data_IF_197300400227
#
_entry.id   IF_197300400227
#
_cell.length_a   1.000
_cell.length_b   1.000
_cell.length_c   1.000
_cell.angle_alpha   90.00
_cell.angle_beta   90.00
_cell.angle_gamma   90.00
#
_symmetry.space_group_name_H-M   'P 1'
#
loop_
_entity.id
_entity.type
_entity.pdbx_description
1 polymer ?
#
# COMPACT_ATOMS: atom_id res chain seq x y z
N UNK A 1 15.00 -32.50 5.34
CA UNK A 1 13.47 -32.52 4.95
C UNK A 1 13.20 -33.54 4.40
N UNK A 2 12.13 -34.47 4.61
CA UNK A 2 11.59 -35.10 2.97
C UNK A 2 11.72 -34.79 2.25
N UNK A 3 11.90 -35.29 0.92
CA UNK A 3 11.22 -33.98 -0.50
C UNK A 3 10.14 -34.62 -0.58
N UNK A 4 9.76 -35.81 -0.44
CA UNK A 4 8.38 -35.78 -0.72
C UNK A 4 6.88 -35.01 -0.03
N UNK A 5 7.80 -34.40 0.94
CA UNK A 5 6.66 -33.07 2.10
C UNK A 5 6.54 -31.54 1.36
N UNK A 6 7.21 -31.36 0.34
CA UNK A 6 6.78 -30.22 -0.55
C UNK A 6 6.85 -30.59 -1.79
N UNK A 7 5.61 -30.13 -2.33
CA UNK A 7 4.83 -29.54 -3.85
C UNK A 7 5.48 -28.67 -4.24
N UNK A 8 6.33 -28.46 -5.81
CA UNK A 8 6.64 -27.18 -6.24
C UNK A 8 5.99 -27.32 -7.18
N UNK A 9 5.13 -26.06 -7.71
CA UNK A 9 4.36 -25.11 -8.83
C UNK A 9 4.71 -23.89 -9.35
N UNK A 10 5.20 -24.05 -11.04
CA UNK A 10 5.05 -22.82 -11.45
C UNK A 10 3.56 -22.39 -11.77
N UNK A 11 3.54 -20.48 -11.52
CA UNK A 11 2.43 -20.11 -11.72
C UNK A 11 2.78 -18.78 -12.63
N UNK A 12 1.99 -18.56 -13.47
CA UNK A 12 1.48 -17.31 -13.77
C UNK A 12 1.15 -16.34 -13.21
N UNK A 13 0.33 -16.25 -12.22
CA UNK A 13 -0.42 -15.54 -10.74
C UNK A 13 0.51 -14.69 -10.28
N UNK A 14 1.93 -14.13 -10.59
CA UNK A 14 2.38 -13.99 -9.38
C UNK A 14 3.16 -12.42 -10.29
N UNK A 15 2.39 -11.13 -9.57
CA UNK A 15 2.76 -10.25 -10.61
C UNK A 15 4.14 -9.37 -10.14
N UNK A 16 4.31 -9.43 -8.77
CA UNK A 16 5.73 -8.68 -7.97
C UNK A 16 6.17 -9.60 -7.15
N UNK A 17 5.55 -11.21 -6.65
CA UNK A 17 6.41 -12.31 -5.74
C UNK A 17 7.30 -13.43 -7.56
N UNK A 18 8.53 -13.23 -6.62
CA UNK A 18 9.62 -14.53 -7.16
C UNK A 18 9.33 -16.01 -7.00
N UNK A 19 9.03 -16.30 -6.06
CA UNK A 19 8.56 -17.09 -5.12
C UNK A 19 7.30 -16.93 -3.67
N UNK A 20 7.13 -17.65 -3.40
CA UNK A 20 5.91 -17.99 -2.22
C UNK A 20 6.12 -19.71 -1.79
N UNK A 21 6.50 -19.76 -0.19
CA UNK A 21 5.80 -20.59 0.66
C UNK A 21 5.14 -20.45 1.12
N UNK A 22 4.09 -21.79 1.36
CA UNK A 22 3.22 -21.89 2.02
C UNK A 22 2.27 -22.97 3.00
N UNK A 23 1.99 -23.44 3.81
CA UNK A 23 2.13 -24.58 4.20
C UNK A 23 0.25 -25.01 3.94
N UNK A 24 0.24 -26.35 3.32
CA UNK A 24 -0.96 -26.75 3.12
C UNK A 24 -1.90 -27.48 4.31
N UNK A 25 -2.89 -27.16 3.97
CA UNK A 25 -4.06 -27.26 5.24
C UNK A 25 -4.49 -29.28 5.20
N UNK A 26 -4.33 -29.68 6.21
CA UNK A 26 -4.40 -31.41 6.48
C UNK A 26 -5.74 -31.53 6.09
N UNK A 27 -6.46 -31.69 5.36
CA UNK A 27 -7.61 -32.97 5.10
C UNK A 27 -6.63 -34.87 5.08
N UNK A 28 -7.55 -34.72 6.10
CA UNK A 28 -6.42 -36.70 6.34
C UNK A 28 -6.62 -37.44 5.48
N UNK A 29 -5.57 -38.15 4.66
CA UNK A 29 -4.99 -39.01 4.75
C UNK A 29 -3.27 -38.75 4.15
N UNK A 30 -2.55 -40.05 4.59
CA UNK A 30 -1.29 -40.23 4.33
C UNK A 30 -1.01 -40.27 3.02
N UNK A 31 0.61 -39.34 2.67
CA UNK A 31 1.20 -39.11 1.48
C UNK A 31 1.24 -37.78 1.09
N UNK A 32 0.22 -37.05 1.53
CA UNK A 32 0.19 -35.49 0.81
C UNK A 32 1.42 -34.32 1.09
N UNK A 33 1.66 -33.41 0.07
CA UNK A 33 2.69 -32.55 0.47
C UNK A 33 2.10 -31.65 1.31
N UNK A 34 3.53 -31.41 2.77
CA UNK A 34 3.00 -30.81 4.00
C UNK A 34 3.15 -29.06 3.48
N UNK A 35 3.98 -28.48 2.73
CA UNK A 35 4.48 -27.39 1.83
C UNK A 35 4.13 -27.53 0.64
N UNK A 36 3.51 -26.11 -0.04
CA UNK A 36 3.63 -25.87 -1.46
C UNK A 36 4.90 -24.53 -1.42
N UNK A 37 5.68 -24.60 -2.68
CA UNK A 37 6.49 -23.44 -3.26
C UNK A 37 5.85 -23.53 -4.91
N UNK A 38 5.34 -22.02 -4.91
CA UNK A 38 5.16 -22.04 -5.44
C UNK A 38 6.62 -20.81 -6.50
N UNK A 39 6.31 -20.94 -7.99
CA UNK A 39 7.66 -20.11 -8.79
C UNK A 39 6.83 -19.24 -9.48
N UNK A 40 7.46 -18.24 -9.92
CA UNK A 40 6.86 -17.63 -10.53
C UNK A 40 7.54 -17.86 -12.64
N UNK A 41 6.58 -18.16 -13.13
CA UNK A 41 6.92 -18.48 -14.17
C UNK A 41 8.22 -17.98 -15.56
N UNK A 42 8.10 -16.74 -15.43
CA UNK A 42 8.90 -15.66 -15.94
C UNK A 42 10.46 -15.93 -15.50
N UNK A 43 10.72 -16.45 -14.20
CA UNK A 43 11.95 -17.02 -13.94
C UNK A 43 12.70 -18.09 -15.13
N UNK A 44 12.13 -18.90 -16.24
CA UNK A 44 12.09 -19.56 -16.76
C UNK A 44 12.15 -18.94 -17.86
N UNK A 45 12.33 -18.11 -18.12
CA UNK A 45 11.93 -17.43 -19.72
C UNK A 45 12.82 -16.76 -20.32
N UNK A 46 13.94 -16.17 -19.53
CA UNK A 46 15.45 -15.62 -19.94
C UNK A 46 16.61 -16.23 -19.85
N UNK A 47 16.49 -17.58 -19.55
CA UNK A 47 17.87 -18.43 -19.79
C UNK A 47 18.56 -17.70 -18.56
N UNK A 48 18.41 -17.25 -17.43
CA UNK A 48 18.72 -16.73 -16.25
C UNK A 48 18.79 -18.47 -15.28
N UNK A 49 18.96 -18.93 -15.32
CA UNK A 49 19.81 -20.26 -14.65
C UNK A 49 19.59 -20.17 -12.80
N UNK A 50 20.43 -19.51 -12.71
CA UNK A 50 21.20 -19.00 -11.41
C UNK A 50 19.61 -18.69 -10.77
N UNK A 51 19.03 -17.33 -11.44
CA UNK A 51 17.84 -16.69 -10.77
C UNK A 51 16.73 -17.85 -10.12
N UNK A 52 16.38 -18.87 -11.01
CA UNK A 52 15.35 -19.57 -10.80
C UNK A 52 15.39 -20.52 -9.67
N UNK A 53 16.86 -21.17 -9.50
CA UNK A 53 17.46 -22.40 -8.33
C UNK A 53 17.94 -21.34 -7.12
N UNK A 54 17.99 -20.03 -7.36
CA UNK A 54 18.37 -19.17 -5.79
C UNK A 54 16.82 -19.04 -5.81
N UNK A 55 15.73 -18.64 -6.17
CA UNK A 55 14.27 -18.60 -5.30
C UNK A 55 13.73 -20.18 -5.13
N UNK A 56 14.47 -21.13 -5.82
CA UNK A 56 13.67 -22.30 -5.33
C UNK A 56 14.01 -22.45 -3.80
N UNK A 57 15.74 -22.39 -3.97
CA UNK A 57 16.57 -22.25 -2.36
C UNK A 57 15.55 -21.83 -1.13
N UNK A 58 15.76 -20.41 -1.42
CA UNK A 58 15.13 -19.51 -0.85
C UNK A 58 13.77 -19.78 -0.41
N UNK A 59 12.92 -20.50 -1.00
CA UNK A 59 11.64 -20.58 -0.70
C UNK A 59 11.42 -22.21 -0.05
N UNK A 60 12.56 -23.00 0.00
CA UNK A 60 13.22 -24.21 0.45
C UNK A 60 13.39 -23.92 1.98
N UNK A 61 14.48 -22.93 1.71
CA UNK A 61 14.29 -22.22 3.39
C UNK A 61 13.31 -22.08 4.37
N UNK A 62 12.77 -21.42 3.83
CA UNK A 62 11.46 -21.15 4.11
C UNK A 62 10.61 -22.31 4.85
N UNK A 63 10.40 -23.35 4.06
CA UNK A 63 9.55 -24.63 3.98
C UNK A 63 10.34 -25.14 5.42
N UNK A 64 11.88 -25.14 5.43
CA UNK A 64 12.49 -25.85 6.61
C UNK A 64 12.26 -25.32 7.50
N UNK A 65 12.16 -23.64 8.16
CA UNK A 65 12.11 -22.83 9.03
C UNK A 65 10.79 -23.53 9.70
N UNK A 66 9.85 -22.93 8.97
CA UNK A 66 8.66 -23.05 9.36
C UNK A 66 8.38 -24.80 9.92
N UNK A 67 8.69 -26.08 9.29
CA UNK A 67 8.86 -27.16 9.85
C UNK A 67 9.16 -27.13 10.97
N UNK A 68 10.93 -26.87 11.15
CA UNK A 68 11.75 -26.93 12.48
C UNK A 68 11.18 -25.86 13.92
N UNK A 69 10.85 -24.60 13.27
CA UNK A 69 11.01 -23.33 14.47
C UNK A 69 9.26 -23.13 14.32
N UNK A 70 9.10 -23.22 13.31
CA UNK A 70 7.39 -22.72 13.34
C UNK A 70 7.48 -21.33 12.56
N UNK A 71 5.78 -20.87 12.69
CA UNK A 71 5.54 -19.38 12.18
C UNK A 71 6.41 -18.42 12.67
N UNK A 72 6.07 -18.13 14.27
CA UNK A 72 6.65 -17.00 15.09
C UNK A 72 8.18 -16.39 14.85
N UNK A 73 8.68 -16.79 13.98
CA UNK A 73 10.28 -16.12 13.36
C UNK A 73 9.70 -15.27 12.25
N UNK A 74 10.65 -14.19 12.58
CA UNK A 74 10.86 -13.39 11.69
C UNK A 74 11.26 -14.22 9.86
N UNK A 75 10.51 -13.46 9.21
CA UNK A 75 10.53 -14.61 7.83
C UNK A 75 12.15 -14.27 7.48
N UNK A 76 13.16 -13.56 7.51
CA UNK A 76 14.20 -13.11 7.36
C UNK A 76 15.22 -13.04 8.00
N UNK A 77 15.18 -13.71 9.62
CA UNK A 77 15.57 -13.53 10.60
C UNK A 77 17.01 -14.60 10.91
N UNK A 78 17.20 -15.11 11.88
CA UNK A 78 18.71 -15.16 11.99
C UNK A 78 18.30 -16.94 11.43
N UNK A 79 16.96 -18.20 12.08
CA UNK A 79 17.25 -18.71 11.75
C UNK A 79 17.05 -18.99 10.02
N UNK A 80 16.41 -18.03 9.47
CA UNK A 80 16.10 -18.45 7.89
C UNK A 80 17.39 -18.00 7.39
N UNK A 81 18.27 -17.17 7.78
CA UNK A 81 19.62 -17.01 6.95
C UNK A 81 20.72 -17.85 7.38
N UNK A 82 20.27 -19.14 8.19
CA UNK A 82 20.93 -20.47 8.58
C UNK A 82 20.61 -21.17 7.61
N UNK A 83 19.48 -21.36 7.19
CA UNK A 83 18.82 -22.34 6.42
C UNK A 83 18.97 -21.88 4.90
N UNK A 84 18.96 -20.98 4.67
CA UNK A 84 19.27 -20.37 3.12
C UNK A 84 21.17 -20.56 3.01
N UNK A 85 21.76 -20.17 3.92
CA UNK A 85 23.02 -20.76 3.50
C UNK A 85 23.30 -21.87 3.69
N UNK A 86 22.80 -23.05 4.55
CA UNK A 86 23.01 -24.68 4.00
C UNK A 86 22.08 -24.66 3.19
N UNK A 87 20.95 -24.16 2.33
CA UNK A 87 20.75 -24.77 0.96
C UNK A 87 20.80 -23.91 -0.40
N UNK A 88 22.42 -23.04 0.15
CA UNK A 88 22.61 -22.37 -1.53
C UNK A 88 21.90 -21.49 -1.59
N UNK A 89 21.20 -21.06 -1.06
CA UNK A 89 20.64 -19.31 -2.10
C UNK A 89 21.38 -18.46 -0.83
N UNK A 90 21.32 -16.95 -1.68
CA UNK A 90 21.80 -16.01 -0.90
C UNK A 90 21.15 -15.85 0.54
N UNK A 91 21.55 -15.58 1.30
CA UNK A 91 21.33 -14.77 2.87
C UNK A 91 20.52 -13.80 2.75
N UNK A 92 20.89 -12.55 1.59
CA UNK A 92 20.86 -11.32 2.13
C UNK A 92 19.97 -11.12 0.67
N UNK A 93 19.92 -11.58 -0.22
CA UNK A 93 18.60 -11.87 -1.17
C UNK A 93 16.92 -11.68 -0.69
N UNK A 94 16.23 -10.45 -1.18
CA UNK A 94 14.70 -10.91 -0.65
C UNK A 94 14.51 -10.95 -2.42
N UNK A 95 13.58 -11.74 -2.07
CA UNK A 95 13.07 -12.57 -3.39
C UNK A 95 11.73 -11.60 -3.60
N UNK A 96 11.70 -10.32 -3.42
CA UNK A 96 11.05 -9.51 -4.14
C UNK A 96 11.93 -8.95 -5.52
N UNK A 97 12.09 -9.22 -6.82
CA UNK A 97 13.08 -9.42 -7.57
C UNK A 97 12.84 -7.99 -8.06
N UNK A 98 13.81 -7.43 -7.71
CA UNK A 98 14.65 -6.13 -8.33
C UNK A 98 15.38 -6.65 -10.02
N UNK A 99 14.60 -5.86 -11.08
CA UNK A 99 14.85 -6.22 -12.27
C UNK A 99 14.62 -7.12 -12.97
N UNK A 100 13.36 -7.04 -12.47
CA UNK A 100 12.03 -7.86 -13.64
C UNK A 100 10.74 -7.32 -13.37
N UNK A 101 10.96 -6.29 -13.30
CA UNK A 101 9.56 -5.36 -14.01
C UNK A 101 9.50 -4.77 -14.78
N UNK A 102 9.03 -4.44 -16.09
CA UNK A 102 9.00 -3.45 -17.22
C UNK A 102 8.81 -2.20 -16.58
N UNK A 103 10.14 -1.75 -15.86
CA UNK A 103 9.83 -0.09 -15.19
C UNK A 103 10.09 0.48 -16.39
N UNK A 104 8.63 1.23 -16.43
CA UNK A 104 8.97 2.23 -17.25
C UNK A 104 9.34 3.58 -17.35
N UNK A 105 10.05 3.32 -15.93
CA UNK A 105 11.05 5.04 -15.40
C UNK A 105 11.84 4.13 -14.50
N UNK A 106 12.97 4.92 -14.37
CA UNK A 106 13.63 4.56 -13.96
C UNK A 106 14.16 6.60 -12.62
N UNK A 107 14.15 5.83 -11.57
CA UNK A 107 15.18 7.01 -10.50
C UNK A 107 16.43 6.94 -10.37
N UNK A 108 17.47 7.51 -10.74
CA UNK A 108 18.97 7.62 -10.95
C UNK A 108 19.77 8.23 -9.62
N UNK A 109 20.64 8.38 -9.12
CA UNK A 109 21.53 9.31 -9.16
C UNK A 109 22.81 9.28 -10.45
N UNK A 110 22.68 10.44 -10.26
CA UNK A 110 23.41 10.93 -11.85
C UNK A 110 24.97 10.96 -11.28
N UNK A 111 25.14 10.71 -10.24
CA UNK A 111 26.91 10.18 -10.26
C UNK A 111 26.65 8.39 -10.23
N UNK A 112 26.00 7.71 -10.22
CA UNK A 112 26.06 6.37 -10.48
C UNK A 112 25.94 6.03 -9.02
N UNK A 113 25.47 6.30 -8.09
CA UNK A 113 25.22 5.60 -6.66
C UNK A 113 24.05 4.94 -6.43
N UNK A 114 22.71 5.01 -7.17
CA UNK A 114 21.93 3.98 -7.56
C UNK A 114 21.32 4.03 -8.80
N UNK A 115 20.29 2.64 -8.83
CA UNK A 115 19.47 3.15 -9.97
C UNK A 115 17.58 2.14 -9.65
N UNK A 116 16.56 2.49 -9.67
CA UNK A 116 15.54 2.34 -9.23
C UNK A 116 14.79 2.05 -10.43
N UNK A 117 14.06 0.66 -10.51
CA UNK A 117 13.30 0.92 -11.95
C UNK A 117 11.85 1.03 -11.16
N UNK A 118 10.87 1.85 -12.07
CA UNK A 118 9.55 2.39 -11.44
C UNK A 118 8.45 1.73 -12.65
N UNK A 119 7.24 1.14 -12.55
CA UNK A 119 6.26 0.58 -13.15
C UNK A 119 5.26 2.07 -13.39
N UNK A 120 5.33 3.04 -12.52
CA UNK A 120 4.14 3.92 -12.72
C UNK A 120 5.04 5.54 -12.10
N UNK A 121 4.55 6.34 -12.73
CA UNK A 121 4.62 7.88 -12.09
C UNK A 121 4.60 8.04 -10.71
N UNK A 122 5.33 7.39 -9.80
CA UNK A 122 5.09 8.17 -8.48
C UNK A 122 5.50 9.43 -8.15
N UNK A 123 5.13 9.86 -6.71
CA UNK A 123 5.56 11.47 -6.79
C UNK A 123 7.39 11.84 -6.78
N UNK A 124 8.29 10.19 -6.54
CA UNK A 124 9.50 9.93 -6.69
C UNK A 124 10.17 10.13 -8.04
N UNK A 125 9.76 9.67 -9.09
CA UNK A 125 9.64 10.12 -10.44
C UNK A 125 9.30 11.03 -10.74
N UNK A 126 8.65 11.69 -10.70
CA UNK A 126 7.94 12.63 -10.85
C UNK A 126 8.36 13.93 -10.08
N UNK A 127 9.13 14.04 -8.67
CA UNK A 127 10.01 15.04 -8.09
C UNK A 127 11.51 14.86 -7.39
N UNK A 128 12.34 14.19 -8.22
CA UNK A 128 13.51 13.73 -8.29
C UNK A 128 14.48 14.88 -7.20
N UNK A 129 13.94 16.05 -7.73
CA UNK A 129 14.69 16.80 -6.50
C UNK A 129 14.31 17.31 -5.43
N UNK A 130 12.93 16.62 -4.82
CA UNK A 130 12.68 16.45 -3.55
C UNK A 130 13.63 15.50 -2.77
N UNK A 131 14.72 14.56 -3.33
CA UNK A 131 15.39 13.76 -2.57
C UNK A 131 16.55 13.86 -2.68
N UNK A 132 17.68 13.17 -1.79
CA UNK A 132 19.09 13.18 -1.83
C UNK A 132 19.38 11.99 -1.71
N UNK A 133 20.48 11.18 -2.67
CA UNK A 133 21.50 10.59 -2.62
C UNK A 133 21.65 10.60 -1.11
N UNK A 134 22.03 9.49 -0.07
CA UNK A 134 22.57 9.45 0.70
C UNK A 134 23.69 9.40 0.75
N UNK A 135 24.18 8.76 -0.18
CA UNK A 135 26.33 8.79 -0.70
C UNK A 135 26.46 9.98 -0.80
N UNK A 136 26.04 10.66 -1.83
CA UNK A 136 26.84 12.09 -2.42
C UNK A 136 26.14 12.91 -2.55
N UNK A 137 25.07 12.86 -1.50
CA UNK A 137 24.17 14.01 -1.72
C UNK A 137 23.63 15.01 -2.56
N UNK A 138 23.90 14.30 -4.20
CA UNK A 138 23.32 14.88 -5.34
C UNK A 138 21.95 14.37 -5.47
N UNK A 139 20.91 15.39 -6.34
CA UNK A 139 19.73 15.36 -5.99
C UNK A 139 19.91 14.08 -7.29
N UNK A 140 18.83 13.46 -6.68
CA UNK A 140 18.76 11.87 -8.37
C UNK A 140 17.53 12.86 -9.32
N UNK A 141 17.87 12.07 -10.65
CA UNK A 141 17.29 12.51 -12.22
C UNK A 141 16.35 11.07 -11.80
N UNK A 142 15.24 11.52 -12.80
CA UNK A 142 14.49 10.39 -13.53
C UNK A 142 14.13 9.95 -14.74
N UNK A 143 14.23 9.06 -15.46
CA UNK A 143 13.76 9.25 -16.58
C UNK A 143 12.66 7.97 -17.33
N UNK A 144 12.66 7.85 -18.87
CA UNK A 144 11.91 7.11 -19.05
C UNK A 144 12.60 5.64 -19.26
N UNK A 145 12.86 4.34 -19.28
CA UNK A 145 13.98 3.21 -19.36
C UNK A 145 14.32 3.51 -20.44
N UNK A 146 13.53 3.56 -21.71
CA UNK A 146 13.98 3.94 -23.11
C UNK A 146 14.73 5.08 -23.96
N UNK A 147 14.72 6.35 -22.63
CA UNK A 147 15.20 7.19 -22.83
C UNK A 147 16.06 8.09 -21.57
N UNK A 148 17.24 7.12 -21.68
CA UNK A 148 18.06 7.90 -20.80
C UNK A 148 19.02 8.94 -21.16
N UNK A 149 19.22 10.17 -20.33
CA UNK A 149 20.23 11.13 -20.27
C UNK A 149 21.62 11.05 -20.64
N UNK A 150 22.13 11.39 -21.88
CA UNK A 150 23.47 11.22 -21.56
C UNK A 150 24.44 12.27 -20.74
N UNK A 151 23.95 13.25 -20.73
CA UNK A 151 24.57 14.39 -19.60
C UNK A 151 23.30 14.80 -18.28
N UNK A 152 23.28 14.14 -17.76
CA UNK A 152 21.91 14.11 -16.63
C UNK A 152 21.87 15.55 -15.78
N UNK A 153 21.40 16.74 -16.00
CA UNK A 153 21.41 17.86 -14.82
C UNK A 153 20.81 17.05 -13.27
N UNK A 154 21.61 16.88 -12.35
CA UNK A 154 20.83 16.72 -11.54
C UNK A 154 19.38 17.13 -10.55
N UNK A 155 19.01 16.52 -10.14
CA UNK A 155 17.45 16.79 -9.71
C UNK A 155 16.64 16.88 -11.02
N UNK A 156 16.79 16.91 -12.31
CA UNK A 156 15.71 16.49 -13.29
C UNK A 156 15.02 15.51 -13.78
N UNK A 157 13.70 15.47 -14.41
CA UNK A 157 12.64 14.29 -14.43
C UNK A 157 12.56 14.68 -15.83
N UNK A 158 13.48 13.40 -16.43
CA UNK A 158 13.44 13.57 -17.86
C UNK A 158 12.41 12.48 -18.42
N UNK A 159 11.34 12.51 -18.05
CA UNK A 159 10.24 11.44 -18.50
C UNK A 159 9.68 12.10 -19.64
N UNK A 160 9.50 12.15 -21.05
CA UNK A 160 9.22 12.44 -22.02
C UNK A 160 7.84 12.48 -22.36
N UNK A 161 7.08 12.93 -21.48
CA UNK A 161 5.54 13.10 -21.38
C UNK A 161 5.24 14.27 -20.44
N UNK A 162 6.37 15.26 -19.83
CA UNK A 162 5.62 16.58 -19.63
C UNK A 162 6.77 17.50 -20.71
N UNK A 163 5.57 18.32 -21.08
CA UNK A 163 6.60 19.64 -21.90
C UNK A 163 7.29 20.28 -20.74
N UNK A 164 8.26 20.22 -20.34
CA UNK A 164 9.08 21.18 -19.33
C UNK A 164 8.52 22.56 -19.11
N UNK A 165 7.76 23.32 -18.16
CA UNK A 165 8.16 24.97 -18.34
C UNK A 165 8.36 25.10 -17.12
N UNK A 166 9.16 26.77 -17.02
CA UNK A 166 10.34 26.76 -15.60
C UNK A 166 9.43 27.56 -15.09
N UNK A 167 9.80 28.58 -13.70
CA UNK A 167 8.89 29.05 -13.22
C UNK A 167 8.28 30.18 -13.04
N UNK A 168 7.90 30.24 -14.37
CA UNK A 168 7.17 30.91 -15.07
C UNK A 168 5.78 30.68 -15.73
N UNK A 169 5.44 29.65 -15.69
CA UNK A 169 4.40 28.83 -15.51
C UNK A 169 3.19 29.21 -14.46
N UNK A 170 3.46 30.30 -13.40
CA UNK A 170 2.38 30.48 -12.50
C UNK A 170 1.25 31.19 -12.95
N UNK A 171 1.41 31.63 -14.14
CA UNK A 171 0.25 32.73 -14.20
C UNK A 171 -0.32 31.61 -16.23
N UNK A 172 -1.31 32.03 -16.30
CA UNK A 172 -2.65 31.51 -17.81
C UNK A 172 -2.87 30.20 -18.09
N UNK A 173 -3.56 30.17 -18.93
CA UNK A 173 -5.11 29.43 -18.50
C UNK A 173 -5.37 27.97 -19.87
N UNK A 174 -4.60 27.19 -19.36
CA UNK A 174 -5.53 25.94 -20.30
C UNK A 174 -5.81 24.90 -19.93
N UNK A 175 -6.75 25.48 -18.87
CA UNK A 175 -7.91 24.44 -17.98
C UNK A 175 -9.03 23.73 -18.80
N UNK A 176 -8.49 23.14 -19.92
CA UNK A 176 -9.47 22.16 -20.52
C UNK A 176 -9.25 20.64 -20.39
N UNK A 177 -9.37 19.72 -19.15
CA UNK A 177 -9.92 18.53 -18.64
C UNK A 177 -9.48 18.63 -17.27
N UNK A 178 -9.35 19.13 -16.27
CA UNK A 178 -8.75 19.60 -14.66
C UNK A 178 -10.34 19.00 -14.24
N UNK A 179 -10.95 18.68 -14.26
CA UNK A 179 -12.40 18.67 -13.80
C UNK A 179 -12.66 17.68 -12.32
N UNK A 180 -12.16 18.38 -11.25
CA UNK A 180 -12.98 18.07 -9.62
C UNK A 180 -14.09 17.10 -10.16
N UNK A 181 -13.85 16.01 -9.65
CA UNK A 181 -15.25 15.37 -9.65
C UNK A 181 -15.84 15.50 -8.14
N UNK A 182 -15.60 15.54 -6.90
CA UNK A 182 -15.91 15.65 -5.37
C UNK A 182 -15.59 17.24 -5.00
N UNK A 183 -16.77 17.44 -4.14
CA UNK A 183 -16.07 18.68 -3.47
C UNK A 183 -16.46 18.35 -1.74
N UNK A 184 -15.80 18.42 -1.05
CA UNK A 184 -16.26 18.47 0.52
C UNK A 184 -16.04 19.96 1.00
N UNK A 185 -17.70 19.71 1.41
CA UNK A 185 -18.09 21.50 1.24
C UNK A 185 -18.30 21.54 3.05
N UNK A 186 -18.02 22.84 3.30
CA UNK A 186 -19.03 23.45 4.25
C UNK A 186 -20.52 23.19 3.90
N UNK A 187 -22.01 22.71 5.49
CA UNK A 187 -23.17 23.05 4.46
C UNK A 187 -23.68 24.49 4.58
N UNK A 188 -22.99 25.64 5.29
CA UNK A 188 -23.22 26.74 5.55
C UNK A 188 -22.61 27.64 4.23
N UNK A 189 -21.99 26.59 3.47
CA UNK A 189 -21.63 27.65 2.54
C UNK A 189 -20.16 28.72 2.65
N UNK A 190 -19.58 28.48 3.80
CA UNK A 190 -18.41 29.00 4.30
C UNK A 190 -17.49 28.75 3.33
N UNK A 191 -17.03 27.61 2.92
CA UNK A 191 -15.64 27.09 2.18
C UNK A 191 -16.37 25.69 1.55
N UNK A 192 -15.38 25.05 0.61
CA UNK A 192 -15.40 24.74 -0.14
C UNK A 192 -14.02 24.10 -1.25
N UNK A 193 -13.93 22.13 -0.60
CA UNK A 193 -12.50 21.48 -1.52
C UNK A 193 -12.75 21.00 -2.34
N UNK A 194 -12.11 20.79 -3.57
CA UNK A 194 -12.36 20.11 -4.79
C UNK A 194 -11.53 19.46 -4.39
N UNK A 195 -11.94 18.41 -5.03
CA UNK A 195 -11.39 16.68 -5.13
C UNK A 195 -11.15 15.92 -6.44
N UNK A 196 -10.34 15.32 -7.22
CA UNK A 196 -10.00 14.82 -8.73
C UNK A 196 -10.29 12.81 -7.87
N UNK A 197 -10.39 12.91 -7.04
CA UNK A 197 -10.36 11.06 -6.22
C UNK A 197 -11.18 11.25 -5.41
N UNK A 198 -11.72 9.90 -4.84
CA UNK A 198 -12.56 9.80 -3.74
C UNK A 198 -11.13 9.19 -2.58
N UNK A 199 -10.90 10.81 -1.87
CA UNK A 199 -9.98 10.42 -0.65
C UNK A 199 -11.17 10.15 0.88
N UNK A 200 -9.77 9.71 2.13
CA UNK A 200 -10.21 9.80 3.41
C UNK A 200 -11.35 10.74 3.11
N UNK A 201 -11.28 11.76 3.15
CA UNK A 201 -11.82 12.65 3.21
C UNK A 201 -13.37 13.21 2.45
N UNK A 202 -13.76 12.84 1.13
CA UNK A 202 -14.36 12.40 0.37
C UNK A 202 -15.65 11.53 0.92
N UNK A 203 -14.51 10.26 1.25
CA UNK A 203 -15.89 8.95 2.03
C UNK A 203 -16.36 9.21 3.65
N UNK A 204 -15.45 9.76 4.16
CA UNK A 204 -15.95 10.24 5.37
C UNK A 204 -15.81 11.72 6.26
N UNK A 205 -16.54 12.37 5.23
CA UNK A 205 -16.75 13.96 5.74
C UNK A 205 -17.62 14.14 7.03
N UNK A 206 -17.86 13.68 8.06
CA UNK A 206 -18.19 13.42 9.00
C UNK A 206 -17.18 13.84 10.39
N UNK A 207 -16.18 13.36 9.77
CA UNK A 207 -14.58 13.82 10.46
C UNK A 207 -14.54 14.93 10.41
N UNK A 208 -14.79 15.39 9.83
CA UNK A 208 -14.24 16.52 9.17
C UNK A 208 -14.89 18.14 9.75
N UNK A 209 -14.43 19.26 10.46
CA UNK A 209 -15.30 20.38 10.60
C UNK A 209 -14.81 21.50 9.82
N UNK A 210 -15.79 22.91 9.33
CA UNK A 210 -15.88 23.68 8.36
C UNK A 210 -14.91 24.35 9.74
N UNK A 211 -13.47 25.11 9.41
CA UNK A 211 -13.13 26.21 9.98
C UNK A 211 -13.36 27.34 10.23
N UNK A 212 -14.27 27.55 9.46
CA UNK A 212 -15.18 29.13 9.98
C UNK A 212 -15.90 28.92 10.86
N UNK A 213 -17.18 28.02 10.79
CA UNK A 213 -18.07 27.86 11.35
C UNK A 213 -18.31 26.58 12.41
N UNK A 214 -17.25 25.74 12.56
CA UNK A 214 -17.26 24.08 12.81
C UNK A 214 -18.67 22.95 12.66
N UNK A 215 -19.51 23.60 11.57
CA UNK A 215 -20.32 23.12 11.10
C UNK A 215 -19.53 21.44 10.63
N UNK A 216 -20.07 20.49 10.70
CA UNK A 216 -19.84 19.21 9.83
C UNK A 216 -19.23 18.93 8.47
N UNK A 217 -18.51 18.96 7.90
CA UNK A 217 -18.92 18.79 6.58
C UNK A 217 -19.36 17.80 6.03
N UNK A 218 -19.70 18.30 4.70
CA UNK A 218 -20.56 16.83 4.00
C UNK A 218 -19.63 17.07 2.28
N UNK A 219 -19.45 15.65 1.55
CA UNK A 219 -19.20 15.72 0.43
C UNK A 219 -20.31 15.15 -0.32
N UNK A 220 -19.99 15.45 -1.81
CA UNK A 220 -21.29 15.38 -2.68
C UNK A 220 -20.01 15.47 -4.06
N UNK A 221 -21.00 15.03 -5.41
CA UNK A 221 -20.70 15.24 -6.59
C UNK A 221 -20.14 17.03 -6.94
N UNK A 222 -19.30 16.73 -7.79
CA UNK A 222 -19.25 18.09 -8.07
C UNK A 222 -20.30 18.67 -8.95
N UNK A 223 -21.23 18.14 -9.85
CA UNK A 223 -22.30 18.44 -10.38
C UNK A 223 -23.87 18.65 -9.42
N UNK A 224 -23.25 18.67 -7.76
CA UNK A 224 -24.43 18.63 -7.15
C UNK A 224 -24.21 19.74 -6.36
N UNK A 225 -25.39 20.76 -6.52
CA UNK A 225 -25.20 21.90 -5.78
C UNK A 225 -25.31 21.64 -4.17
N UNK A 226 -24.49 22.05 -3.82
CA UNK A 226 -24.62 21.61 -1.90
C UNK A 226 -25.52 22.01 -0.80
N UNK A 227 -26.31 23.30 -1.12
CA UNK A 227 -27.07 23.93 -0.87
C UNK A 227 -28.34 23.43 -0.14
N UNK A 228 -28.40 22.27 -0.14
CA UNK A 228 -29.64 21.47 0.50
C UNK A 228 -29.26 20.28 1.00
N UNK A 229 -28.22 19.98 1.24
CA UNK A 229 -27.66 18.19 1.57
C UNK A 229 -27.16 18.46 3.25
N UNK A 230 -27.45 17.43 3.69
CA UNK A 230 -27.48 17.32 5.06
C UNK A 230 -26.12 17.04 5.29
N UNK A 231 -25.82 18.20 6.19
CA UNK A 231 -24.45 17.85 7.05
C UNK A 231 -24.29 16.72 7.69
N UNK A 232 -22.73 16.33 7.58
CA UNK A 232 -22.30 15.57 8.27
C UNK A 232 -22.67 14.03 7.42
N UNK A 233 -22.77 14.37 5.54
CA UNK A 233 -23.58 12.98 5.35
C UNK A 233 -22.27 12.35 3.54
N UNK A 234 -21.90 11.85 3.29
CA UNK A 234 -21.23 11.56 1.88
C UNK A 234 -22.67 11.32 0.76
N UNK A 235 -22.66 12.54 0.19
CA UNK A 235 -23.95 12.25 -0.85
C UNK A 235 -23.37 12.35 -2.34
N UNK A 236 -21.53 11.70 -2.93
CA UNK A 236 -21.10 11.13 -3.38
C UNK A 236 -22.21 10.21 -4.07
N UNK A 237 -22.70 10.33 -5.36
CA UNK A 237 -24.04 8.89 -5.72
C UNK A 237 -23.00 7.54 -5.53
N UNK A 238 -21.61 7.73 -5.65
CA UNK A 238 -20.88 6.64 -6.40
C UNK A 238 -20.32 5.25 -5.35
N UNK A 239 -20.22 6.62 -4.39
CA UNK A 239 -20.11 6.04 -2.79
C UNK A 239 -21.47 5.38 -2.20
N UNK A 240 -21.39 3.69 -1.94
CA UNK A 240 -23.02 3.06 -1.32
C UNK A 240 -23.09 3.36 -0.05
N UNK A 241 -22.47 4.29 0.52
CA UNK A 241 -22.95 5.08 2.10
C UNK A 241 -22.77 6.37 2.31
N UNK A 242 -24.12 6.91 2.95
CA UNK A 242 -24.14 8.35 2.95
C UNK A 242 -23.89 8.45 4.35
N UNK A 243 -23.50 7.92 5.76
CA UNK A 243 -22.96 8.11 7.10
C UNK A 243 -22.02 7.04 7.55
N UNK A 244 -21.95 7.12 8.77
CA UNK A 244 -20.27 6.16 9.33
C UNK A 244 -20.95 4.65 8.94
N UNK A 245 -20.82 3.38 8.88
CA UNK A 245 -20.90 1.77 8.94
C UNK A 245 -20.32 1.34 10.34
N UNK A 246 -19.01 1.67 10.27
CA UNK A 246 -18.23 1.33 11.53
C UNK A 246 -17.82 2.32 12.22
N UNK A 247 -18.01 2.23 13.57
CA UNK A 247 -16.92 3.07 14.23
C UNK A 247 -15.90 2.25 15.14
N UNK A 248 -14.88 2.87 15.33
CA UNK A 248 -13.52 2.72 16.18
C UNK A 248 -14.14 3.44 17.05
N UNK A 249 -13.70 3.14 18.43
CA UNK A 249 -13.86 3.56 19.83
C UNK A 249 -13.17 2.76 21.21
N UNK A 250 -12.76 3.66 21.80
CA UNK A 250 -12.16 3.34 23.20
C UNK A 250 -13.39 2.74 23.92
N UNK A 251 -13.22 1.59 24.44
CA UNK A 251 -14.67 1.31 25.27
C UNK A 251 -14.63 1.97 26.72
N UNK A 252 -13.90 2.73 26.92
CA UNK A 252 -14.27 3.75 28.47
C UNK A 252 -14.74 4.48 27.98
N UNK A 253 -15.09 5.01 26.90
CA UNK A 253 -15.61 6.60 26.13
C UNK A 253 -15.17 7.60 25.86
N UNK A 254 -13.56 7.67 26.02
CA UNK A 254 -12.45 8.18 25.41
C UNK A 254 -12.81 9.15 23.91
N UNK A 255 -13.27 8.35 23.27
CA UNK A 255 -13.13 8.83 22.06
C UNK A 255 -14.29 7.80 20.96
N UNK A 256 -14.59 8.16 19.78
CA UNK A 256 -15.31 7.32 19.43
C UNK A 256 -15.67 8.03 17.98
N UNK A 257 -14.98 7.44 16.93
CA UNK A 257 -14.66 7.56 15.49
C UNK A 257 -15.54 6.94 14.55
N UNK A 258 -16.02 7.82 13.76
CA UNK A 258 -17.32 7.13 12.47
C UNK A 258 -16.23 6.58 10.67
N UNK A 259 -16.20 5.56 10.55
CA UNK A 259 -16.14 5.12 8.80
C UNK A 259 -16.81 4.78 8.29
N UNK A 260 -17.31 5.19 6.87
CA UNK A 260 -17.94 4.65 6.40
C UNK A 260 -17.41 2.99 5.16
N UNK A 261 -15.95 2.73 6.09
CA UNK A 261 -15.42 1.60 5.16
C UNK A 261 -14.65 1.60 6.22
N UNK A 262 -14.07 -0.33 6.24
CA UNK A 262 -12.71 -0.71 6.93
C UNK A 262 -11.48 0.18 7.18
N UNK A 263 -11.10 0.71 8.42
CA UNK A 263 -9.99 0.88 8.38
C UNK A 263 -9.13 -0.10 8.80
N UNK A 264 -7.82 -0.21 9.23
CA UNK A 264 -6.54 -1.11 9.96
C UNK A 264 -7.01 -1.32 11.33
N UNK A 265 -7.82 0.17 12.22
CA UNK A 265 -7.72 0.33 13.48
C UNK A 265 -9.43 -0.80 13.46
N UNK A 266 -10.12 -0.82 12.41
CA UNK A 266 -11.31 -1.10 12.78
C UNK A 266 -10.98 -2.63 12.81
N UNK A 267 -10.21 -3.12 11.56
CA UNK A 267 -10.49 -4.93 11.36
C UNK A 267 -9.40 -5.16 12.82
N UNK A 268 -8.52 -4.66 13.53
CA UNK A 268 -7.52 -5.12 13.68
C UNK A 268 -7.59 -4.19 15.50
N UNK A 269 -8.98 -3.81 16.40
CA UNK A 269 -8.83 -2.99 17.29
C UNK A 269 -8.21 -3.62 18.56
N UNK A 270 -7.43 -5.20 18.66
CA UNK A 270 -6.75 -5.49 19.99
C UNK A 270 -5.26 -5.04 19.50
N UNK A 271 -4.81 -4.85 18.49
CA UNK A 271 -3.48 -3.40 17.87
C UNK A 271 -3.31 -2.22 18.73
N UNK A 272 -4.49 -2.10 18.54
CA UNK A 272 -4.06 -0.01 19.17
C UNK A 272 -4.58 -0.19 20.22
N UNK A 273 -4.33 1.29 20.77
CA UNK A 273 -5.09 1.39 22.23
C UNK A 273 -5.47 2.73 22.59
N UNK A 274 -6.44 3.24 23.43
CA UNK A 274 -6.61 4.48 23.65
C UNK A 274 -5.27 5.61 24.00
N UNK A 275 -4.98 6.03 23.51
CA UNK A 275 -4.18 7.29 24.13
C UNK A 275 -4.44 7.70 25.61
N UNK A 276 -5.73 8.02 26.16
CA UNK A 276 -6.30 8.50 27.37
C UNK A 276 -5.48 7.70 28.45
N UNK A 277 -6.60 6.39 28.37
CA UNK A 277 -6.97 5.30 29.26
C UNK A 277 -6.01 3.94 28.98
N UNK A 278 -5.29 4.02 27.99
CA UNK A 278 -4.59 2.64 27.22
C UNK A 278 -4.89 1.35 27.47
N UNK A 279 -6.74 1.65 27.10
CA UNK A 279 -7.26 0.50 26.83
C UNK A 279 -7.12 0.06 25.42
N UNK A 280 -7.42 -1.37 25.29
CA UNK A 280 -7.32 -1.93 23.53
C UNK A 280 -8.57 -1.30 23.25
N UNK A 281 -8.71 -0.77 21.92
CA UNK A 281 -9.57 0.22 21.38
C UNK A 281 -10.54 -1.15 20.83
N UNK A 282 -12.14 -0.56 20.47
CA UNK A 282 -13.33 -1.33 19.95
C UNK A 282 -13.67 -1.14 18.79
N UNK A 283 -13.97 -2.21 17.97
CA UNK A 283 -14.66 -1.83 16.73
C UNK A 283 -16.35 -2.22 16.43
N UNK A 284 -17.57 -1.88 15.98
CA UNK A 284 -18.65 -2.36 16.09
C UNK A 284 -19.52 -1.44 14.84
N UNK A 285 -20.67 -1.84 14.71
CA UNK A 285 -21.34 -1.33 13.51
C UNK A 285 -21.99 0.29 14.12
N UNK A 286 -22.41 0.68 13.26
CA UNK A 286 -22.59 2.90 13.40
C UNK A 286 -24.09 2.36 13.90
N UNK A 287 -24.67 1.40 13.35
CA UNK A 287 -26.34 0.87 13.77
C UNK A 287 -26.79 -0.07 14.91
N UNK A 288 -25.37 -0.56 15.51
CA UNK A 288 -25.68 -1.74 16.46
C UNK A 288 -24.80 -1.56 17.38
N UNK A 289 -24.36 -0.66 18.35
CA UNK A 289 -23.66 -0.49 19.60
C UNK A 289 -23.90 -1.58 20.60
N UNK A 290 -23.27 -2.25 21.18
CA UNK A 290 -22.70 -3.27 22.04
C UNK A 290 -23.39 -2.73 23.13
N UNK A 291 -24.08 -2.91 23.81
CA UNK A 291 -23.97 -2.68 25.52
C UNK A 291 -23.13 -2.81 26.35
N UNK A 292 -22.00 -3.69 26.54
CA UNK A 292 -21.10 -3.80 26.86
C UNK A 292 -20.02 -4.27 25.90
N UNK A 293 -19.16 -3.08 25.73
CA UNK A 293 -17.42 -3.00 25.11
C UNK A 293 -16.65 -3.22 25.89
N UNK A 294 -16.62 -4.93 24.97
CA UNK A 294 -15.02 -5.69 25.95
C UNK A 294 -13.76 -5.33 25.14
N UNK A 295 -12.63 -4.82 25.64
CA UNK A 295 -11.60 -4.33 24.99
C UNK A 295 -10.61 -4.65 24.03
N UNK A 296 -10.70 -4.52 22.92
CA UNK A 296 -9.49 -5.49 22.03
C UNK A 296 -10.86 -6.51 21.44
N UNK A 297 -11.69 -5.90 20.93
CA UNK A 297 -13.21 -7.06 20.47
C UNK A 297 -13.39 -6.26 19.30
N UNK A 298 -13.50 -6.49 17.84
CA UNK A 298 -13.76 -6.78 16.83
C UNK A 298 -15.66 -6.95 16.66
N UNK A 299 -16.93 -6.10 16.59
CA UNK A 299 -17.52 -6.78 16.63
C UNK A 299 -18.73 -6.54 15.34
N UNK A 300 -18.02 -6.24 14.47
CA UNK A 300 -18.88 -6.44 12.66
C UNK A 300 -18.25 -7.33 11.96
N UNK A 301 -18.38 -8.77 12.51
CA UNK A 301 -18.17 -9.90 11.47
C UNK A 301 -19.40 -9.72 10.96
#
# INVERSE_FOLDING_TARGET
MDPAAIRVDVTDSFRRQLGECRPISRSDRDSTPKYEIRIARRLFEDGRDDRWRDTVRHEVAHAYVLKTVGSDVAPHGPEWKDAARRAGADPVARCEGDDVVDAAYVLACPNGCFEHGYVQRSKRIKNPWQYTCDECGTHPISYDVTDRPDDPEAGTCYVASIPWQTQDDKDDPDDTRNTARYLLTCPNGCTAWSYQRRTKRIKNPWLYSCPECDATLLSCDIDDRPINLESGRCHVASIPWQEPRIVHACPNGCFNVGFGQHTKESRQPDRYRCEECGARTVAYPADDQPETLTPGTNYIE
#
